data_IF_802994315959
#
_entry.id   IF_802994315959
#
_cell.length_a   1.000
_cell.length_b   1.000
_cell.length_c   1.000
_cell.angle_alpha   90.00
_cell.angle_beta   90.00
_cell.angle_gamma   90.00
#
_symmetry.space_group_name_H-M   'P 1'
#
loop_
_entity.id
_entity.type
_entity.pdbx_description
1 polymer ?
#
# COMPACT_ATOMS: atom_id res chain seq x y z
N UNK A 1 -21.43 22.04 -4.40
CA UNK A 1 -20.08 21.62 -3.00
C UNK A 1 -20.02 20.43 -2.99
N UNK A 2 -21.32 19.38 -2.97
CA UNK A 2 -21.71 17.98 -2.59
C UNK A 2 -20.61 17.28 -3.62
N UNK A 3 -20.49 17.41 -4.81
CA UNK A 3 -19.39 16.77 -5.96
C UNK A 3 -17.97 17.06 -5.58
N UNK A 4 -17.62 18.47 -5.48
CA UNK A 4 -15.89 18.97 -4.68
C UNK A 4 -16.13 18.13 -3.50
N UNK A 5 -16.80 18.10 -2.79
CA UNK A 5 -16.64 17.55 -1.71
C UNK A 5 -16.25 15.74 -1.90
N UNK A 6 -16.94 15.14 -2.88
CA UNK A 6 -16.66 13.75 -3.25
C UNK A 6 -15.54 13.43 -3.81
N UNK A 7 -14.97 14.35 -4.73
CA UNK A 7 -14.03 14.44 -5.23
C UNK A 7 -12.67 14.51 -4.36
N UNK A 8 -12.38 15.54 -3.36
CA UNK A 8 -11.94 15.67 -2.31
C UNK A 8 -11.02 14.62 -1.28
N UNK A 9 -12.56 13.94 -1.63
CA UNK A 9 -12.59 12.97 0.04
C UNK A 9 -11.84 11.44 -0.96
N UNK A 10 -12.22 11.16 -2.18
CA UNK A 10 -11.90 10.14 -3.04
C UNK A 10 -10.14 10.28 -2.93
N UNK A 11 -9.44 11.36 -3.18
CA UNK A 11 -8.26 11.88 -3.50
C UNK A 11 -7.59 11.41 -2.41
N UNK A 12 -8.20 12.18 -1.25
CA UNK A 12 -7.77 11.71 -0.10
C UNK A 12 -7.18 10.58 0.60
N UNK A 13 -8.35 9.61 0.44
CA UNK A 13 -8.81 8.06 0.66
C UNK A 13 -7.57 7.21 -0.36
N UNK A 14 -7.89 7.51 -1.57
CA UNK A 14 -6.93 6.99 -2.84
C UNK A 14 -5.30 7.31 -2.32
N UNK A 15 -4.77 8.66 -1.92
CA UNK A 15 -3.15 8.60 -1.46
C UNK A 15 -2.86 8.33 -0.01
N UNK A 16 -4.15 7.90 0.54
CA UNK A 16 -3.91 7.22 1.91
C UNK A 16 -3.66 5.71 1.62
N UNK A 17 -4.24 4.86 0.74
CA UNK A 17 -4.45 3.91 0.29
C UNK A 17 -3.19 3.65 -0.19
N UNK A 18 -3.08 4.33 -1.09
CA UNK A 18 -1.62 4.41 -1.90
C UNK A 18 -0.03 4.34 -1.25
N UNK A 19 0.30 5.07 -0.12
CA UNK A 19 1.07 5.01 1.12
C UNK A 19 1.05 3.85 1.93
N UNK A 20 -0.21 3.47 2.48
CA UNK A 20 -0.10 2.12 3.22
C UNK A 20 -0.32 0.73 2.78
N UNK A 21 -0.22 0.76 1.25
CA UNK A 21 -0.19 -0.42 0.77
C UNK A 21 1.25 -0.53 0.35
N UNK A 22 2.20 0.34 0.14
CA UNK A 22 3.41 -0.05 -0.33
C UNK A 22 4.65 0.74 0.75
N UNK A 23 3.85 0.97 2.02
CA UNK A 23 4.53 1.30 3.38
C UNK A 23 5.07 0.05 3.91
N UNK A 24 4.59 -0.99 4.21
CA UNK A 24 5.34 -2.30 4.45
C UNK A 24 6.29 -3.21 4.09
N UNK A 25 7.97 -2.90 4.39
CA UNK A 25 8.89 -3.36 3.62
C UNK A 25 8.75 -4.83 3.74
N UNK A 26 8.20 -5.52 2.59
CA UNK A 26 8.35 -6.84 2.05
C UNK A 26 9.63 -7.21 1.22
N UNK A 27 9.47 -8.11 0.48
CA UNK A 27 10.95 -7.76 -0.37
C UNK A 27 11.09 -7.16 -1.27
N UNK A 28 10.01 -6.32 -2.09
CA UNK A 28 10.04 -5.25 -2.75
C UNK A 28 11.03 -4.03 -1.98
N UNK A 29 10.30 -3.78 -0.38
CA UNK A 29 10.81 -2.60 0.19
C UNK A 29 12.25 -3.32 0.52
N UNK A 30 12.70 -4.12 0.80
CA UNK A 30 14.00 -4.49 1.15
C UNK A 30 14.55 -4.23 0.09
N UNK A 31 14.66 -4.91 -0.96
CA UNK A 31 14.98 -4.98 -2.52
C UNK A 31 15.56 -3.11 -2.82
N UNK A 32 14.16 -2.17 -2.64
CA UNK A 32 14.24 -1.31 -2.66
C UNK A 32 15.50 -0.65 -1.69
N UNK A 33 15.20 -0.88 -0.78
CA UNK A 33 16.70 -0.37 -0.05
C UNK A 33 17.80 -0.84 -0.01
N UNK A 34 18.35 -1.96 -0.20
CA UNK A 34 19.06 -2.73 -0.82
C UNK A 34 19.80 -1.86 -2.33
N UNK A 35 18.94 -1.94 -3.11
CA UNK A 35 19.35 -0.74 -4.24
C UNK A 35 19.61 0.14 -4.21
N UNK A 36 18.72 1.22 -3.39
CA UNK A 36 19.12 2.58 -2.61
C UNK A 36 20.38 2.47 -2.41
N UNK A 37 21.32 1.22 -1.40
CA UNK A 37 22.26 1.78 -0.39
C UNK A 37 23.79 1.32 -1.48
N UNK A 38 23.51 0.58 -2.26
CA UNK A 38 24.34 -0.58 -2.87
C UNK A 38 24.08 0.04 -4.29
N UNK A 39 23.49 0.44 -5.18
CA UNK A 39 23.35 1.01 -6.39
C UNK A 39 23.14 2.40 -6.54
N UNK A 40 22.84 3.38 -5.82
CA UNK A 40 22.70 4.70 -5.58
C UNK A 40 21.13 4.90 -5.96
N UNK A 41 20.49 6.27 -5.12
CA UNK A 41 18.96 6.40 -4.61
C UNK A 41 17.97 6.18 -5.93
N UNK A 42 18.91 6.38 -7.17
CA UNK A 42 17.92 6.41 -8.60
C UNK A 42 17.27 4.98 -9.04
N UNK A 43 18.16 4.15 -8.36
CA UNK A 43 17.97 2.54 -8.76
C UNK A 43 17.14 1.97 -7.55
N UNK A 44 16.92 2.69 -6.58
CA UNK A 44 15.99 2.36 -5.66
C UNK A 44 14.18 3.01 -5.96
N UNK A 45 14.66 4.36 -6.33
CA UNK A 45 13.32 4.52 -6.62
C UNK A 45 12.69 4.55 -7.85
N UNK A 46 13.61 3.88 -9.12
CA UNK A 46 13.30 2.87 -9.75
C UNK A 46 12.59 1.67 -9.78
N UNK A 47 12.96 1.06 -8.49
CA UNK A 47 12.25 -0.21 -8.36
C UNK A 47 11.10 0.41 -7.40
N UNK A 48 10.72 1.26 -6.54
CA UNK A 48 9.45 1.95 -6.20
C UNK A 48 8.43 2.28 -7.70
N UNK A 49 9.01 2.81 -8.82
CA UNK A 49 8.07 3.15 -9.69
C UNK A 49 7.63 1.59 -10.51
N UNK A 50 8.45 0.63 -10.45
CA UNK A 50 8.23 -0.99 -11.00
C UNK A 50 6.56 -1.52 -9.85
N UNK A 51 7.45 -1.28 -8.47
CA UNK A 51 6.06 -1.36 -7.32
C UNK A 51 5.24 -1.27 -7.74
N UNK A 52 5.00 0.28 -7.71
CA UNK A 52 3.80 0.96 -7.95
C UNK A 52 2.96 0.63 -9.35
N UNK A 53 3.63 0.13 -10.66
CA UNK A 53 2.69 -0.27 -11.30
C UNK A 53 2.42 -1.47 -10.95
N UNK A 54 2.94 -2.78 -10.25
CA UNK A 54 2.10 -3.69 -9.81
C UNK A 54 0.62 -3.15 -8.58
N UNK A 55 1.07 -2.37 -8.13
CA UNK A 55 -0.04 -2.13 -7.12
C UNK A 55 -1.09 -1.00 -7.76
N UNK A 56 -1.13 -0.34 -8.66
CA UNK A 56 -2.13 0.21 -9.79
C UNK A 56 -3.04 -0.91 -10.07
N UNK A 57 -2.32 -2.33 -10.72
CA UNK A 57 -2.82 -3.74 -11.30
C UNK A 57 -3.37 -4.33 -10.31
N UNK A 58 -3.20 -4.63 -8.98
CA UNK A 58 -3.72 -5.07 -7.70
C UNK A 58 -5.16 -4.05 -7.71
N UNK A 59 -5.04 -2.90 -7.43
CA UNK A 59 -5.91 -1.96 -7.18
C UNK A 59 -7.22 -2.39 -8.26
N UNK A 60 -6.44 -1.99 -9.41
CA UNK A 60 -7.90 -2.39 -10.68
C UNK A 60 -8.22 -3.64 -10.46
N UNK A 61 -7.42 -5.02 -10.25
CA UNK A 61 -7.99 -6.18 -10.09
C UNK A 61 -9.23 -6.16 -8.93
N UNK A 62 -8.30 -5.46 -7.45
CA UNK A 62 -9.78 -5.51 -6.75
C UNK A 62 -10.86 -4.72 -6.71
N UNK A 63 -10.66 -3.40 -7.31
CA UNK A 63 -11.73 -3.00 -7.62
C UNK A 63 -13.35 -3.08 -8.52
N UNK A 64 -12.32 -4.09 -9.49
CA UNK A 64 -13.60 -5.14 -10.35
C UNK A 64 -13.84 -5.86 -9.67
N UNK A 65 -13.33 -6.72 -8.95
CA UNK A 65 -13.75 -7.36 -8.32
C UNK A 65 -14.27 -7.58 -6.78
N UNK A 66 -14.40 -6.06 -6.51
CA UNK A 66 -15.34 -5.29 -5.60
C UNK A 66 -16.61 -5.12 -6.26
N UNK A 67 -16.94 -4.55 -7.48
CA UNK A 67 -18.07 -4.39 -8.35
C UNK A 67 -18.91 -5.73 -8.58
N UNK A 68 -18.07 -6.66 -8.64
CA UNK A 68 -19.13 -7.63 -8.93
C UNK A 68 -19.79 -8.53 -7.19
N UNK A 69 -19.19 -7.79 -6.67
CA UNK A 69 -19.91 -8.49 -4.95
C UNK A 69 -20.92 -7.72 -4.46
N UNK A 70 -20.47 -5.94 -5.06
CA UNK A 70 -21.10 -5.20 -4.72
C UNK A 70 -22.76 -5.22 -4.68
N UNK A 71 -23.10 -6.00 -5.95
CA UNK A 71 -24.56 -5.82 -6.15
C UNK A 71 -24.96 -7.18 -5.33
N UNK A 72 -24.69 -8.16 -4.28
CA UNK A 72 -24.79 -9.04 -3.70
C UNK A 72 -25.00 -8.36 -2.21
N UNK A 73 -24.58 -7.82 -1.80
CA UNK A 73 -24.34 -6.73 -0.93
C UNK A 73 -25.00 -5.69 -0.32
N UNK A 74 -26.46 -5.10 -1.01
CA UNK A 74 -27.14 -4.09 -1.03
C UNK A 74 -27.75 -3.83 0.46
N UNK A 75 -27.69 -4.38 1.61
CA UNK A 75 -26.91 -4.23 3.15
C UNK A 75 -26.16 -4.36 3.74
N UNK A 76 -25.02 -4.48 3.05
CA UNK A 76 -23.32 -5.40 4.28
C UNK A 76 -22.43 -4.04 3.72
N UNK A 77 -22.59 -2.71 3.96
CA UNK A 77 -21.52 -1.61 4.21
C UNK A 77 -20.85 -1.91 5.29
N UNK A 78 -21.46 -2.15 6.30
CA UNK A 78 -20.83 -2.34 7.99
C UNK A 78 -20.38 -3.84 7.93
N UNK A 79 -20.79 -4.39 7.13
CA UNK A 79 -20.08 -5.94 7.46
C UNK A 79 -18.61 -6.02 6.38
N UNK A 80 -18.96 -5.29 5.35
CA UNK A 80 -17.82 -5.09 4.53
C UNK A 80 -16.80 -4.49 5.46
N UNK A 81 -17.07 -3.63 6.08
CA UNK A 81 -16.22 -2.15 6.72
C UNK A 81 -15.32 -3.11 8.02
N UNK A 82 -16.12 -4.14 8.83
CA UNK A 82 -16.17 -4.72 9.49
C UNK A 82 -15.13 -5.56 8.97
N UNK A 83 -15.29 -6.43 8.08
CA UNK A 83 -13.93 -7.58 7.67
C UNK A 83 -12.75 -7.18 7.00
N UNK A 84 -12.92 -5.52 6.28
CA UNK A 84 -11.75 -4.46 6.26
C UNK A 84 -10.83 -4.42 7.20
N UNK A 85 -11.65 -3.71 8.51
CA UNK A 85 -11.08 -3.33 9.38
C UNK A 85 -10.34 -4.94 10.19
N UNK A 86 -11.13 -6.13 10.51
CA UNK A 86 -9.95 -7.25 10.82
C UNK A 86 -8.83 -7.72 9.73
N UNK A 87 -8.93 -7.61 8.55
CA UNK A 87 -8.10 -8.05 7.28
C UNK A 87 -7.34 -6.84 8.00
N UNK A 88 -7.47 -5.54 8.00
CA UNK A 88 -6.26 -4.27 8.32
C UNK A 88 -5.72 -4.84 9.30
N UNK A 89 -5.96 -5.19 10.68
CA UNK A 89 -5.56 -5.84 11.79
C UNK A 89 -4.56 -7.07 11.71
N UNK A 90 -5.35 -7.96 11.25
CA UNK A 90 -4.63 -9.28 10.97
C UNK A 90 -3.14 -8.35 10.01
N UNK A 91 -3.48 -8.08 8.99
CA UNK A 91 -1.80 -7.62 7.91
C UNK A 91 -1.14 -6.18 9.07
N UNK A 92 -1.86 -5.50 10.05
CA UNK A 92 -0.63 -4.78 10.83
C UNK A 92 0.21 -5.64 11.83
N UNK A 93 -0.76 -6.75 12.55
CA UNK A 93 -0.06 -7.94 13.32
C UNK A 93 1.01 -8.50 12.20
N UNK A 94 1.02 -8.97 11.35
CA UNK A 94 2.28 -9.62 10.14
C UNK A 94 2.21 -8.45 10.07
N UNK A 95 2.83 -7.55 9.84
CA UNK A 95 4.00 -6.32 9.52
C UNK A 95 4.72 -5.98 10.37
N UNK A 96 4.05 -6.03 11.99
CA UNK A 96 4.37 -6.07 13.23
C UNK A 96 5.83 -7.01 13.60
N UNK A 97 5.03 -8.49 13.30
CA UNK A 97 5.59 -9.71 13.41
C UNK A 97 6.82 -10.07 12.63
N UNK A 98 6.81 -9.24 11.49
CA UNK A 98 7.66 -9.94 9.75
C UNK A 98 8.82 -9.35 10.18
N UNK A 99 9.62 -10.64 9.47
CA UNK A 99 11.10 -9.92 9.72
C UNK A 99 11.69 -10.06 8.39
N UNK A 100 11.78 -8.75 8.18
CA UNK A 100 12.02 -8.72 6.48
C UNK A 100 13.71 -8.88 6.14
N UNK A 101 14.21 -9.01 7.21
CA UNK A 101 15.75 -9.60 6.86
C UNK A 101 15.57 -11.08 6.00
N UNK A 102 14.38 -11.15 6.16
CA UNK A 102 14.43 -13.07 5.63
C UNK A 102 14.20 -12.71 3.98
N UNK A 103 13.88 -11.37 3.80
CA UNK A 103 14.04 -11.18 2.22
C UNK A 103 15.49 -10.83 1.69
N UNK A 104 16.48 -10.59 2.49
CA UNK A 104 18.04 -10.56 2.02
C UNK A 104 18.08 -11.26 0.80
N UNK A 105 18.75 -11.09 0.41
CA UNK A 105 19.62 -11.85 -0.78
C UNK A 105 20.55 -10.94 -1.10
N UNK A 106 21.67 -11.64 -1.55
CA UNK A 106 23.17 -10.85 -1.97
C UNK A 106 23.27 -10.22 -3.17
N UNK A 107 23.70 -8.54 -2.67
CA UNK A 107 23.56 -7.48 -3.50
C UNK A 107 24.44 -8.40 -5.03
N UNK A 108 23.89 -8.09 -6.67
CA UNK A 108 24.56 -8.64 -7.43
C UNK A 108 25.38 -7.70 -7.43
N UNK A 109 26.61 -8.08 -8.04
CA UNK A 109 28.06 -7.32 -8.51
C UNK A 109 28.02 -6.18 -9.36
N UNK A 110 26.50 -6.45 -10.52
CA UNK A 110 26.29 -5.75 -11.41
C UNK A 110 24.88 -5.04 -11.03
N UNK A 111 25.49 -3.26 -11.38
CA UNK A 111 24.29 -2.51 -11.52
C UNK A 111 22.71 -2.58 -12.36
N UNK A 112 23.30 -3.12 -12.86
CA UNK A 112 22.64 -3.84 -14.27
C UNK A 112 21.95 -2.40 -14.61
N UNK A 113 20.50 -2.07 -15.65
CA UNK A 113 19.70 -1.18 -16.45
C UNK A 113 18.55 -0.64 -15.28
N UNK A 114 18.38 1.04 -15.50
CA UNK A 114 16.61 1.42 -14.72
C UNK A 114 16.01 0.15 -15.01
N UNK A 115 15.45 -0.02 -16.54
CA UNK A 115 14.72 -0.76 -16.79
C UNK A 115 14.94 -2.44 -16.13
N UNK A 116 15.30 -2.93 -15.86
CA UNK A 116 16.06 -3.95 -15.74
C UNK A 116 15.37 -4.19 -13.85
N UNK A 117 15.89 -3.00 -13.11
CA UNK A 117 15.46 -3.31 -11.90
C UNK A 117 13.74 -2.64 -11.73
N UNK A 118 13.33 -1.77 -12.86
CA UNK A 118 12.40 -0.86 -12.93
C UNK A 118 11.55 -2.74 -13.21
N UNK A 119 11.50 -3.80 -14.11
CA UNK A 119 11.08 -4.90 -14.26
C UNK A 119 10.79 -6.31 -13.17
N UNK A 120 11.94 -6.29 -12.46
CA UNK A 120 12.20 -7.31 -11.24
C UNK A 120 11.57 -6.94 -10.57
N UNK A 121 11.10 -5.32 -9.71
CA UNK A 121 10.56 -4.70 -9.08
C UNK A 121 9.08 -5.14 -9.25
N UNK A 122 8.80 -4.94 -10.31
CA UNK A 122 7.19 -5.39 -10.97
C UNK A 122 6.51 -6.61 -10.59
N UNK A 123 7.44 -7.54 -10.88
CA UNK A 123 7.03 -9.07 -10.96
C UNK A 123 7.23 -9.28 -9.33
N UNK A 124 8.26 -9.11 -8.96
CA UNK A 124 8.56 -9.47 -7.54
C UNK A 124 7.57 -8.71 -6.30
N UNK A 125 6.51 -7.61 -6.79
CA UNK A 125 5.69 -6.90 -5.98
C UNK A 125 4.42 -7.93 -6.40
N UNK A 126 4.34 -8.31 -8.16
CA UNK A 126 3.30 -8.65 -8.37
C UNK A 126 3.02 -10.57 -7.93
N UNK A 127 4.06 -10.97 -7.68
CA UNK A 127 4.30 -12.31 -7.37
C UNK A 127 3.70 -12.21 -5.75
N UNK A 128 3.32 -10.99 -4.94
CA UNK A 128 3.13 -11.12 -3.78
C UNK A 128 1.80 -11.06 -3.40
N UNK A 129 0.83 -12.36 -3.29
CA UNK A 129 -0.91 -12.11 -3.03
C UNK A 129 -1.02 -11.45 -1.52
N UNK A 130 -0.25 -11.29 -0.98
CA UNK A 130 -0.85 -10.64 0.42
C UNK A 130 -0.79 -8.77 -0.12
N UNK A 131 -0.80 -8.73 -1.11
CA UNK A 131 -1.19 -7.27 -1.62
C UNK A 131 -2.55 -7.26 -2.19
N UNK A 132 -3.09 -8.17 -2.51
CA UNK A 132 -4.40 -8.07 -2.80
C UNK A 132 -5.13 -7.68 -1.71
N UNK A 133 -4.92 -8.82 -0.83
CA UNK A 133 -5.92 -8.73 0.04
C UNK A 133 -5.67 -7.38 0.98
N UNK A 134 -4.74 -6.58 1.02
CA UNK A 134 -4.35 -5.45 1.70
C UNK A 134 -5.23 -4.18 0.86
N UNK A 135 -5.52 -4.22 -0.54
CA UNK A 135 -6.12 -3.61 -1.53
C UNK A 135 -7.83 -3.85 -1.10
N UNK A 136 -7.59 -5.50 -0.55
CA UNK A 136 -9.38 -5.53 -0.33
C UNK A 136 -9.75 -5.37 0.86
N UNK A 137 -8.89 -5.33 2.12
CA UNK A 137 -9.28 -4.53 3.47
C UNK A 137 -9.49 -3.26 3.35
N UNK A 138 -8.77 -2.29 2.74
CA UNK A 138 -8.25 -1.19 2.37
C UNK A 138 -9.75 -0.46 1.72
N UNK A 139 -9.99 -1.19 0.38
CA UNK A 139 -11.15 -0.54 -0.03
C UNK A 139 -12.57 -0.82 0.69
N UNK A 140 -12.41 -2.02 0.98
CA UNK A 140 -13.78 -2.35 2.21
C UNK A 140 -13.92 -1.29 3.73
N UNK A 141 -12.58 -1.03 4.25
CA UNK A 141 -12.50 0.31 5.17
C UNK A 141 -12.97 1.75 5.07
N UNK A 142 -12.44 1.74 3.67
CA UNK A 142 -12.88 3.16 3.20
C UNK A 142 -13.67 3.26 2.44
N UNK A 143 -14.41 2.13 2.39
CA UNK A 143 -15.63 2.44 1.13
C UNK A 143 -15.29 2.87 -0.26
N UNK A 144 -14.18 2.53 -0.40
CA UNK A 144 -13.72 3.36 -2.04
C UNK A 144 -14.08 2.88 -3.10
N UNK A 145 -14.90 2.21 -2.97
CA UNK A 145 -15.36 1.82 -4.55
C UNK A 145 -17.01 1.13 -4.08
N UNK A 146 -17.96 2.47 -4.53
CA UNK A 146 -19.29 2.05 -3.87
C UNK A 146 -20.38 2.36 -4.96
N UNK A 147 -21.34 2.07 -5.35
CA UNK A 147 -22.49 2.02 -6.47
C UNK A 147 -22.69 3.67 -6.34
N UNK A 148 -23.06 4.13 -7.52
CA UNK A 148 -23.37 5.18 -7.71
C UNK A 148 -22.00 6.38 -7.47
N UNK A 149 -21.00 5.69 -7.60
CA UNK A 149 -19.38 6.92 -8.12
C UNK A 149 -19.57 7.28 -9.58
N UNK A 150 -18.69 8.46 -10.06
CA UNK A 150 -18.81 8.16 -11.21
C UNK A 150 -17.52 7.80 -11.75
N UNK A 151 -17.68 6.75 -13.20
CA UNK A 151 -16.46 6.68 -13.70
C UNK A 151 -15.35 7.74 -13.26
N UNK A 152 -15.72 8.74 -13.96
CA UNK A 152 -14.34 9.46 -13.23
C UNK A 152 -13.88 9.85 -12.29
N UNK A 153 -15.08 9.73 -10.48
CA UNK A 153 -14.37 9.77 -9.60
C UNK A 153 -12.98 8.63 -9.13
N UNK A 154 -13.63 7.12 -9.39
CA UNK A 154 -13.19 6.39 -9.21
C UNK A 154 -11.24 6.48 -10.39
N UNK A 155 -11.27 6.80 -11.07
CA UNK A 155 -10.09 6.86 -12.53
C UNK A 155 -9.26 7.91 -11.82
N UNK A 156 -9.79 9.17 -11.11
CA UNK A 156 -9.46 9.98 -10.13
C UNK A 156 -8.66 9.52 -8.52
N UNK A 157 -9.65 8.34 -7.83
CA UNK A 157 -8.94 8.24 -7.21
C UNK A 157 -7.73 6.95 -7.09
N UNK A 158 -7.89 5.83 -8.56
CA UNK A 158 -6.66 5.33 -9.15
C UNK A 158 -5.38 5.94 -8.92
N UNK A 159 -5.63 7.17 -9.63
CA UNK A 159 -4.31 8.38 -9.41
C UNK A 159 -3.90 8.48 -8.38
N UNK A 160 -5.08 8.71 -7.69
CA UNK A 160 -4.13 9.23 -5.57
C UNK A 160 -3.78 7.98 -5.57
N UNK A 161 -4.16 6.62 -5.66
CA UNK A 161 -3.61 5.87 -4.54
C UNK A 161 -2.09 5.60 -5.62
N UNK A 162 -1.68 5.97 -6.94
CA UNK A 162 -0.61 5.67 -7.66
C UNK A 162 0.22 7.23 -7.10
N UNK A 163 -0.33 8.57 -6.43
CA UNK A 163 0.76 9.50 -6.18
C UNK A 163 1.00 9.29 -4.72
N UNK A 164 0.02 8.49 -3.96
CA UNK A 164 0.57 8.14 -2.72
C UNK A 164 1.60 7.02 -2.64
N UNK A 165 1.27 6.28 -3.36
CA UNK A 165 2.56 4.90 -3.87
C UNK A 165 3.89 5.92 -4.09
N UNK A 166 3.90 6.27 -4.82
CA UNK A 166 5.13 7.22 -5.57
C UNK A 166 6.12 8.23 -4.31
N UNK A 167 4.67 8.53 -3.82
CA UNK A 167 4.98 9.11 -2.17
C UNK A 167 5.84 8.98 -1.48
N UNK A 168 5.68 7.97 -1.22
CA UNK A 168 5.90 6.49 -0.36
C UNK A 168 7.57 6.57 -0.99
N UNK A 169 7.61 6.23 -1.59
CA UNK A 169 8.58 4.91 -2.49
C UNK A 169 9.91 6.91 -3.03
N UNK A 170 9.38 7.87 -2.62
CA UNK A 170 10.44 8.92 -3.01
C UNK A 170 10.96 9.21 -1.71
N UNK A 171 10.06 9.14 -0.96
CA UNK A 171 10.16 9.58 0.65
C UNK A 171 11.23 8.42 1.21
N UNK A 172 10.82 6.76 1.09
CA UNK A 172 11.64 6.02 1.53
C UNK A 172 13.44 5.77 0.94
N UNK A 173 13.44 6.20 -0.40
CA UNK A 173 14.32 6.50 -0.97
C UNK A 173 15.49 7.30 -0.60
N UNK A 174 14.99 8.47 -0.39
CA UNK A 174 15.37 10.04 -0.03
C UNK A 174 15.97 9.76 1.52
N UNK A 175 15.06 9.22 2.39
CA UNK A 175 15.38 9.26 3.64
C UNK A 175 16.47 7.56 3.75
N UNK A 176 16.63 6.47 3.05
CA UNK A 176 17.54 5.68 3.54
C UNK A 176 19.00 6.16 2.49
N UNK A 177 18.71 7.26 1.65
CA UNK A 177 20.21 7.46 1.31
C UNK A 177 20.69 8.35 1.79
N UNK A 178 19.69 9.24 2.46
CA UNK A 178 20.03 10.40 3.44
C UNK A 178 21.10 9.66 4.97
N UNK A 179 20.32 8.39 5.49
CA UNK A 179 21.00 7.84 6.25
C UNK A 179 22.31 7.09 6.17
N UNK A 180 22.37 6.57 4.88
CA UNK A 180 22.65 5.11 4.42
C UNK A 180 24.35 5.19 4.74
N UNK A 181 24.69 5.75 5.54
CA UNK A 181 26.10 5.53 6.42
C UNK A 181 25.90 4.84 7.97
N UNK A 182 24.55 5.26 8.40
CA UNK A 182 24.26 4.75 9.50
C UNK A 182 23.14 3.71 9.29
N UNK A 183 22.49 3.20 8.29
CA UNK A 183 21.37 1.92 7.94
C UNK A 183 21.70 0.76 7.94
N UNK A 184 21.50 0.05 8.93
CA UNK A 184 21.40 -1.31 9.58
C UNK A 184 20.04 -2.05 9.54
N UNK A 185 20.17 -3.49 9.34
CA UNK A 185 19.06 -4.19 9.93
C UNK A 185 18.26 -4.02 10.55
N UNK A 186 18.40 -3.37 11.90
CA UNK A 186 17.20 -2.68 13.21
C UNK A 186 16.49 -1.46 12.21
N UNK A 187 16.80 -0.86 11.84
CA UNK A 187 16.47 0.25 11.03
C UNK A 187 15.47 -0.20 10.34
N UNK A 188 15.46 -1.64 9.16
CA UNK A 188 14.11 -2.15 8.24
C UNK A 188 13.28 -3.05 9.85
N UNK A 189 14.09 -3.07 10.20
CA UNK A 189 12.93 -3.93 11.54
C UNK A 189 12.13 -3.24 12.40
N UNK A 190 12.65 -1.66 12.76
CA UNK A 190 11.65 -1.07 13.09
C UNK A 190 10.82 -0.16 12.43
N UNK A 191 11.54 -0.18 11.34
CA UNK A 191 10.24 0.01 9.90
C UNK A 191 9.08 -0.28 10.64
N UNK A 192 9.21 -1.72 9.82
CA UNK A 192 8.12 -2.64 10.29
C UNK A 192 7.21 -2.49 11.49
N UNK A 193 7.87 -2.43 12.86
CA UNK A 193 7.21 -2.20 13.49
C UNK A 193 6.30 -1.00 13.59
N UNK A 194 6.61 0.09 12.89
CA UNK A 194 6.20 1.56 13.30
C UNK A 194 4.98 1.57 12.20
N UNK A 195 5.13 0.78 11.17
CA UNK A 195 3.81 0.69 10.34
C UNK A 195 3.25 -0.51 10.75
N UNK A 196 3.37 -1.44 11.19
CA UNK A 196 2.35 -2.36 11.87
C UNK A 196 1.76 -2.15 13.15
N UNK A 197 2.26 -1.22 14.12
CA UNK A 197 1.68 -0.05 14.53
C UNK A 197 0.83 0.54 14.33
N UNK A 198 0.65 1.86 13.35
CA UNK A 198 0.23 2.51 12.54
C UNK A 198 -1.42 1.55 12.36
N UNK A 199 -0.90 0.79 10.99
CA UNK A 199 -2.25 0.15 10.69
C UNK A 199 -2.86 -0.77 11.93
N UNK A 200 -2.28 -1.08 12.79
CA UNK A 200 -3.11 -1.77 13.56
C UNK A 200 -4.21 -0.72 14.22
N UNK A 201 -3.63 0.32 14.91
CA UNK A 201 -4.13 1.49 15.27
C UNK A 201 -5.37 2.20 14.59
N UNK A 202 -5.52 1.54 13.31
CA UNK A 202 -6.61 2.71 12.36
C UNK A 202 -7.10 1.59 11.96
N UNK A 203 -6.62 0.46 12.60
CA UNK A 203 -7.60 -0.86 12.18
C UNK A 203 -8.54 -1.15 13.18
N UNK A 204 -8.13 -0.97 15.12
CA UNK A 204 -8.59 -0.85 15.98
C UNK A 204 -9.93 0.24 15.91
N UNK A 205 -9.22 1.66 15.69
CA UNK A 205 -9.86 2.54 15.30
C UNK A 205 -11.49 2.29 14.44
N UNK A 206 -10.77 1.81 13.47
CA UNK A 206 -11.96 1.16 12.37
C UNK A 206 -12.93 0.44 12.89
N UNK A 207 -12.81 -0.83 13.68
CA UNK A 207 -13.33 -1.60 14.11
C UNK A 207 -14.32 -0.51 15.41
N UNK A 208 -14.02 0.13 16.16
CA UNK A 208 -15.04 0.53 16.93
C UNK A 208 -15.84 1.87 16.29
N UNK A 209 -15.10 2.26 15.24
CA UNK A 209 -16.11 3.47 14.38
C UNK A 209 -17.74 2.17 13.80
N UNK A 210 -16.39 1.35 13.26
CA UNK A 210 -18.05 0.58 12.76
C UNK A 210 -19.18 0.03 13.12
N UNK A 211 -18.19 -0.44 15.14
CA UNK A 211 -19.59 -1.07 15.79
C UNK A 211 -20.15 0.30 16.71
N UNK A 212 -20.10 1.61 16.61
CA UNK A 212 -20.46 2.45 17.32
C UNK A 212 -21.57 2.90 16.13
N UNK A 213 -21.81 2.52 15.04
CA UNK A 213 -22.68 3.16 14.28
C UNK A 213 -22.22 4.27 13.21
N UNK A 214 -21.45 5.08 13.85
CA UNK A 214 -20.73 6.30 13.36
C UNK A 214 -19.21 5.57 12.56
N UNK A 215 -20.05 5.93 11.24
CA UNK A 215 -19.33 5.54 9.83
C UNK A 215 -18.61 6.84 9.91
N UNK A 216 -17.46 6.82 9.89
CA UNK A 216 -16.53 8.02 9.00
C UNK A 216 -16.86 7.60 8.24
N UNK A 217 -17.64 9.19 7.66
CA UNK A 217 -18.50 9.28 6.49
C UNK A 217 -19.65 8.93 6.43
#
# INVERSE_FOLDING_TARGET
MIQIETIFDILVKGFIIGVVVSAPLGPVGVLCIQRTLNKGRWYGFVTGLGASLSDIAYALLTGYGMSFVSDYINKGSFYLQLLGSVMLLVFGIYTFRSNPVNSIRPASSNKGSYFHNFITAFFVTLSNPLIIFLFIGLFARFAFVQQGVLVFEEITGYFAIAAGALTWWLGITYFVNKVRTKFNLRGIWILNRVIGSIVMLVSVAGLIYTLLGESIY
#
